data_IF_957845983958
#
_entry.id   IF_957845983958
#
_cell.length_a   1.000
_cell.length_b   1.000
_cell.length_c   1.000
_cell.angle_alpha   90.00
_cell.angle_beta   90.00
_cell.angle_gamma   90.00
#
_symmetry.space_group_name_H-M   'P 1'
#
loop_
_entity.id
_entity.type
_entity.pdbx_description
1 polymer ?
#
# COMPACT_ATOMS: atom_id res chain seq x y z
N UNK A 1 21.70 -82.09 -11.55
CA UNK A 1 20.22 -82.17 -12.18
C UNK A 1 19.01 -81.75 -10.65
N UNK A 2 18.73 -80.31 -11.02
CA UNK A 2 17.71 -79.84 -9.80
C UNK A 2 17.85 -78.67 -10.06
N UNK A 3 16.85 -77.78 -10.92
CA UNK A 3 16.32 -76.60 -11.11
C UNK A 3 16.03 -75.98 -10.13
N UNK A 4 16.12 -74.54 -9.80
CA UNK A 4 15.74 -74.10 -8.50
C UNK A 4 15.27 -72.57 -8.94
N UNK A 5 13.85 -72.17 -9.34
CA UNK A 5 13.17 -70.94 -9.82
C UNK A 5 13.86 -69.62 -9.65
N UNK A 6 14.43 -68.72 -10.43
CA UNK A 6 14.08 -66.97 -10.53
C UNK A 6 12.78 -67.19 -9.96
N UNK A 7 12.80 -65.74 -8.98
CA UNK A 7 11.73 -64.87 -8.93
C UNK A 7 12.35 -63.22 -8.97
N UNK A 8 11.34 -62.46 -9.89
CA UNK A 8 11.10 -61.48 -10.16
C UNK A 8 10.85 -60.36 -8.63
N UNK A 9 11.89 -60.08 -8.34
CA UNK A 9 11.50 -58.99 -6.97
C UNK A 9 11.08 -57.54 -7.75
N UNK A 10 9.79 -57.70 -7.34
CA UNK A 10 9.13 -55.90 -8.17
C UNK A 10 9.63 -55.00 -7.12
N UNK A 11 10.58 -54.34 -7.50
CA UNK A 11 10.76 -52.81 -6.78
C UNK A 11 9.47 -52.11 -7.34
N UNK A 12 8.77 -51.62 -6.38
CA UNK A 12 7.68 -50.16 -6.27
C UNK A 12 8.35 -49.64 -6.01
N UNK A 13 8.80 -48.71 -7.14
CA UNK A 13 9.62 -46.97 -6.16
C UNK A 13 8.24 -46.10 -6.31
N UNK A 14 7.56 -45.93 -4.94
CA UNK A 14 7.07 -44.91 -4.85
C UNK A 14 7.48 -43.37 -5.06
N UNK A 15 7.38 -43.05 -5.92
CA UNK A 15 7.22 -41.60 -6.36
C UNK A 15 6.90 -41.03 -5.59
N UNK A 16 7.05 -40.01 -4.75
CA UNK A 16 6.44 -39.06 -3.88
C UNK A 16 6.39 -37.68 -4.47
N UNK A 17 5.10 -38.11 -5.14
CA UNK A 17 5.13 -36.37 -5.90
C UNK A 17 4.99 -35.35 -4.77
N UNK A 18 5.88 -34.69 -4.89
CA UNK A 18 6.06 -32.90 -3.48
C UNK A 18 5.10 -32.07 -4.60
N UNK A 19 4.09 -32.09 -4.68
CA UNK A 19 2.83 -30.83 -4.57
C UNK A 19 3.93 -29.80 -4.01
N UNK A 20 4.94 -29.20 -4.39
CA UNK A 20 5.13 -27.74 -4.38
C UNK A 20 4.24 -26.56 -4.61
N UNK A 21 3.50 -26.00 -2.99
CA UNK A 21 2.59 -25.13 -3.06
C UNK A 21 2.61 -23.81 -4.15
N UNK A 22 2.01 -23.56 -4.90
CA UNK A 22 2.41 -22.37 -5.52
C UNK A 22 3.25 -21.20 -4.72
N UNK A 23 4.65 -21.23 -4.87
CA UNK A 23 5.07 -19.67 -4.70
C UNK A 23 4.54 -18.45 -4.74
N UNK A 24 3.21 -18.21 -3.79
CA UNK A 24 3.32 -16.60 -4.11
C UNK A 24 4.28 -15.73 -4.09
N UNK A 25 4.53 -14.78 -4.86
CA UNK A 25 5.32 -13.61 -4.32
C UNK A 25 5.03 -13.28 -3.50
N UNK A 26 5.51 -12.54 -2.82
CA UNK A 26 5.32 -11.74 -1.33
C UNK A 26 4.88 -10.75 -1.89
N UNK A 27 3.43 -10.35 -1.59
CA UNK A 27 3.16 -8.68 -2.48
C UNK A 27 4.13 -7.34 -1.90
N UNK A 28 4.79 -7.86 -0.46
CA UNK A 28 5.58 -6.77 -0.68
C UNK A 28 6.96 -7.53 0.20
N UNK A 29 8.61 -6.44 0.10
CA UNK A 29 9.27 -6.85 0.35
C UNK A 29 9.39 -7.83 1.78
N UNK A 30 10.25 -8.92 1.95
CA UNK A 30 10.08 -9.39 3.33
C UNK A 30 11.15 -8.92 3.89
N UNK A 31 12.35 -7.96 3.32
CA UNK A 31 13.70 -7.08 4.21
C UNK A 31 13.02 -6.52 4.79
N UNK A 32 12.72 -5.80 5.90
CA UNK A 32 12.05 -4.95 6.71
C UNK A 32 12.65 -3.53 7.37
N UNK A 33 14.23 -4.01 7.21
CA UNK A 33 15.23 -3.31 7.54
C UNK A 33 14.78 -3.07 9.10
N UNK A 34 15.04 -1.84 9.79
CA UNK A 34 15.29 -1.65 11.11
C UNK A 34 14.30 -1.42 11.61
N UNK A 35 13.97 -2.22 13.24
CA UNK A 35 12.59 -1.62 14.05
C UNK A 35 12.73 0.04 14.52
N UNK A 36 11.65 0.66 14.21
CA UNK A 36 11.22 1.74 15.21
C UNK A 36 11.21 1.34 16.26
N UNK A 37 11.97 1.20 17.66
CA UNK A 37 11.68 0.63 18.64
C UNK A 37 10.78 1.99 19.71
N UNK A 38 10.84 3.29 19.64
CA UNK A 38 10.04 4.12 20.19
C UNK A 38 8.13 4.20 19.63
N UNK A 39 8.47 3.67 18.68
CA UNK A 39 6.70 3.57 17.90
C UNK A 39 6.52 1.87 18.01
N UNK A 40 7.27 0.71 18.87
CA UNK A 40 7.04 -0.50 18.40
C UNK A 40 6.60 -1.34 19.76
N UNK A 41 6.40 -0.22 21.15
CA UNK A 41 5.59 -0.93 22.29
C UNK A 41 4.95 0.59 22.61
N UNK A 42 4.07 1.00 21.48
CA UNK A 42 3.52 2.28 21.77
C UNK A 42 1.79 2.18 21.51
N UNK A 43 1.63 3.25 22.04
CA UNK A 43 -0.16 3.75 21.56
C UNK A 43 0.09 5.56 21.54
N UNK A 44 -0.07 5.32 19.83
CA UNK A 44 -0.20 7.43 19.81
C UNK A 44 1.18 7.82 19.59
N UNK A 45 2.15 7.60 19.01
CA UNK A 45 3.46 7.86 19.11
C UNK A 45 3.84 8.09 17.50
N UNK A 46 4.94 8.59 17.01
CA UNK A 46 5.75 8.83 16.37
C UNK A 46 7.29 8.71 16.37
N UNK A 47 7.91 8.49 14.89
CA UNK A 47 9.57 8.30 15.05
C UNK A 47 10.00 9.69 15.15
N UNK A 48 11.40 9.74 15.29
CA UNK A 48 12.25 10.70 14.71
C UNK A 48 12.18 10.92 12.97
N UNK A 49 12.34 12.05 12.71
CA UNK A 49 12.82 12.49 11.23
C UNK A 49 13.29 11.36 10.36
N UNK A 50 12.65 10.46 9.52
CA UNK A 50 13.67 9.34 8.60
C UNK A 50 13.81 10.07 6.92
N UNK A 51 15.36 10.45 6.97
CA UNK A 51 15.78 10.99 5.84
C UNK A 51 15.05 9.81 4.79
N UNK A 52 15.25 10.70 3.50
CA UNK A 52 14.83 9.98 2.00
C UNK A 52 16.72 10.03 1.60
N UNK A 53 17.56 10.45 2.27
CA UNK A 53 18.98 10.34 1.81
C UNK A 53 19.66 11.51 1.27
N UNK A 54 21.05 11.13 1.33
CA UNK A 54 21.71 12.82 0.52
C UNK A 54 21.37 13.36 -1.04
N UNK A 55 21.08 13.74 -0.95
CA UNK A 55 20.45 14.48 -2.65
C UNK A 55 19.51 14.04 -2.51
N UNK A 56 18.27 13.44 -2.09
CA UNK A 56 17.40 12.94 -2.30
C UNK A 56 15.80 13.81 -1.25
N UNK A 57 14.93 13.85 -2.48
CA UNK A 57 13.98 14.77 -1.96
C UNK A 57 12.37 14.67 -2.74
N UNK A 58 11.30 14.64 -1.90
CA UNK A 58 10.26 14.32 -2.93
C UNK A 58 9.20 15.93 -2.70
N UNK A 59 8.91 15.77 -4.24
CA UNK A 59 7.83 16.84 -4.03
C UNK A 59 6.24 16.50 -3.66
N UNK A 60 6.01 17.02 -2.43
CA UNK A 60 4.48 16.63 -1.85
C UNK A 60 3.49 17.34 -1.77
N UNK A 61 2.27 17.74 -2.76
CA UNK A 61 1.48 18.63 -2.63
C UNK A 61 2.06 20.26 -2.60
N UNK A 62 3.13 20.38 -3.52
CA UNK A 62 3.94 21.74 -3.80
C UNK A 62 5.40 21.75 -2.77
N UNK A 63 5.50 21.10 -1.95
CA UNK A 63 6.37 21.06 -0.78
C UNK A 63 7.33 20.09 -1.00
N UNK A 64 8.62 20.46 -1.07
CA UNK A 64 9.65 19.59 -1.07
C UNK A 64 9.95 19.14 0.15
N UNK A 65 10.58 17.71 0.69
CA UNK A 65 10.91 17.15 1.82
C UNK A 65 11.67 16.22 1.62
N UNK A 66 12.65 16.20 2.38
CA UNK A 66 13.99 15.32 2.83
C UNK A 66 13.94 14.18 3.49
N UNK A 67 12.53 14.27 4.25
CA UNK A 67 12.50 13.42 5.42
C UNK A 67 10.82 13.14 5.92
N UNK A 68 10.40 11.89 6.21
CA UNK A 68 9.10 11.94 6.81
C UNK A 68 8.91 11.31 8.71
N UNK A 69 8.10 11.65 8.47
CA UNK A 69 8.07 10.93 10.05
C UNK A 69 6.95 9.96 10.10
N UNK A 70 7.04 8.78 10.67
CA UNK A 70 6.30 7.24 10.57
C UNK A 70 5.18 7.13 12.10
N UNK A 71 4.32 7.34 11.62
CA UNK A 71 3.07 6.92 13.40
C UNK A 71 2.93 5.96 13.59
N UNK A 72 2.70 5.25 15.08
CA UNK A 72 2.05 4.21 15.12
C UNK A 72 0.89 3.72 14.71
N UNK A 73 0.01 4.82 14.00
CA UNK A 73 -1.08 4.36 13.90
C UNK A 73 -1.42 4.39 12.22
N UNK A 74 -0.34 3.58 11.30
CA UNK A 74 -0.39 3.58 9.74
C UNK A 74 -0.42 4.68 8.96
N UNK A 75 0.35 5.59 9.27
CA UNK A 75 0.65 6.71 8.20
C UNK A 75 1.65 7.30 8.44
N UNK A 76 2.31 7.96 7.51
CA UNK A 76 3.64 8.78 7.26
C UNK A 76 3.25 10.05 6.94
N UNK A 77 3.93 11.61 7.73
CA UNK A 77 3.49 12.69 7.73
C UNK A 77 4.94 13.65 7.40
N UNK A 78 4.60 14.24 6.24
CA UNK A 78 5.85 15.25 5.84
C UNK A 78 5.69 16.53 6.83
N UNK A 79 7.07 17.65 7.32
CA UNK A 79 6.99 18.64 8.08
C UNK A 79 6.86 17.88 9.73
N UNK A 80 6.23 17.68 10.14
CA UNK A 80 6.04 17.08 11.23
C UNK A 80 5.83 15.89 11.56
N UNK A 81 5.77 15.61 12.96
CA UNK A 81 5.38 14.03 13.59
C UNK A 81 3.84 14.07 14.14
N UNK A 82 2.73 12.95 13.96
CA UNK A 82 1.55 13.14 14.17
C UNK A 82 1.51 11.95 15.35
N UNK A 83 0.35 12.20 16.29
CA UNK A 83 -0.27 11.03 16.69
C UNK A 83 -1.20 10.91 16.50
N UNK A 84 -2.13 11.94 15.90
CA UNK A 84 -3.74 11.14 15.56
C UNK A 84 -4.01 9.59 15.48
N UNK A 85 -5.34 8.88 15.94
CA UNK A 85 -5.69 7.63 15.89
C UNK A 85 -7.30 7.84 15.17
N UNK A 86 -7.86 8.83 15.26
CA UNK A 86 -9.26 8.83 14.67
C UNK A 86 -9.34 9.07 12.66
N UNK A 87 -9.38 7.96 12.68
CA UNK A 87 -9.27 8.27 10.63
C UNK A 87 -10.09 8.85 10.50
N UNK A 88 -10.07 9.60 9.74
CA UNK A 88 -10.79 10.50 8.45
C UNK A 88 -10.55 10.26 7.03
N UNK A 89 -11.29 10.23 6.19
CA UNK A 89 -10.89 9.90 4.96
C UNK A 89 -9.83 11.43 4.59
N UNK A 90 -8.72 10.39 3.57
CA UNK A 90 -7.36 11.11 3.48
C UNK A 90 -7.51 12.43 2.73
N UNK A 91 -8.76 12.97 1.80
CA UNK A 91 -8.97 14.07 1.49
C UNK A 91 -9.88 15.07 2.20
N UNK A 92 -9.95 14.76 3.27
CA UNK A 92 -10.75 15.47 4.44
C UNK A 92 -10.07 15.51 5.76
N UNK A 93 -8.74 14.93 5.81
CA UNK A 93 -7.89 14.60 6.94
C UNK A 93 -7.12 16.42 7.49
N UNK A 94 -7.21 16.68 8.49
CA UNK A 94 -6.00 18.10 8.34
C UNK A 94 -5.04 17.96 9.73
N UNK A 95 -4.08 17.17 9.60
CA UNK A 95 -3.21 16.88 10.36
C UNK A 95 -2.02 17.20 9.77
N UNK A 96 -1.28 16.80 9.03
CA UNK A 96 -0.59 17.31 8.42
C UNK A 96 -0.44 16.36 6.27
N UNK A 97 0.56 17.00 5.56
CA UNK A 97 0.72 16.45 4.61
C UNK A 97 0.65 14.77 5.25
N UNK A 98 -0.04 14.03 4.34
CA UNK A 98 0.13 12.47 4.84
C UNK A 98 -0.62 11.98 3.65
N UNK A 99 0.56 10.76 3.99
CA UNK A 99 0.34 8.96 3.13
C UNK A 99 -0.21 8.13 4.10
N UNK A 100 -1.20 7.58 4.08
CA UNK A 100 -1.81 6.78 5.37
C UNK A 100 -1.97 4.91 4.74
N UNK A 101 -1.32 4.26 5.33
CA UNK A 101 -1.21 2.83 4.64
C UNK A 101 -2.41 2.26 5.02
N UNK A 102 -2.98 2.48 6.30
CA UNK A 102 -4.00 2.06 6.72
C UNK A 102 -4.28 2.68 8.39
N UNK A 103 -4.48 4.42 8.35
CA UNK A 103 -4.98 4.97 9.32
C UNK A 103 -5.86 4.61 10.27
N UNK A 104 -5.44 4.13 11.45
CA UNK A 104 -6.55 3.61 12.23
C UNK A 104 -6.00 3.71 13.97
N UNK A 105 -6.58 3.50 14.77
CA UNK A 105 -6.08 3.54 16.47
C UNK A 105 -5.06 1.79 16.50
N UNK A 106 -4.00 2.17 15.96
CA UNK A 106 -3.43 0.71 16.18
C UNK A 106 -2.46 0.85 17.48
N UNK A 107 -2.53 -0.75 17.87
CA UNK A 107 -2.08 -0.39 19.52
C UNK A 107 -0.79 -1.74 19.13
N UNK A 108 0.51 -1.46 20.19
CA UNK A 108 1.94 -2.59 19.43
C UNK A 108 2.14 -2.41 21.52
N UNK A 109 1.58 -1.90 22.74
CA UNK A 109 2.24 -2.02 23.84
C UNK A 109 1.40 -3.25 24.65
N UNK A 110 3.01 -3.51 24.65
CA UNK A 110 3.81 -5.40 25.67
C UNK A 110 3.30 -6.07 24.61
N UNK A 111 2.73 -6.51 23.42
CA UNK A 111 3.31 -7.34 22.34
C UNK A 111 4.11 -7.45 21.63
N UNK A 112 4.73 -8.26 21.69
CA UNK A 112 6.39 -8.66 20.87
C UNK A 112 6.00 -8.74 19.22
N UNK A 113 4.90 -9.08 19.00
CA UNK A 113 4.35 -9.23 17.47
C UNK A 113 4.32 -7.95 16.65
N UNK A 114 3.58 -7.09 17.44
CA UNK A 114 3.12 -5.85 17.12
C UNK A 114 4.53 -4.63 16.93
N UNK A 115 4.90 -4.89 15.58
CA UNK A 115 6.37 -3.85 15.86
C UNK A 115 6.31 -2.97 14.30
N UNK A 116 6.76 -1.76 13.92
CA UNK A 116 6.70 -0.81 12.93
C UNK A 116 8.36 -0.63 12.20
N UNK A 117 8.96 -1.26 11.66
CA UNK A 117 10.53 -0.82 10.99
C UNK A 117 10.06 -0.02 9.58
N UNK A 118 11.39 0.11 9.54
CA UNK A 118 12.02 1.18 8.43
C UNK A 118 12.89 0.29 7.37
N UNK A 119 12.72 0.65 6.65
CA UNK A 119 14.25 0.07 5.57
C UNK A 119 14.22 1.42 4.83
N UNK A 120 15.61 1.89 4.91
CA UNK A 120 16.34 2.69 3.82
C UNK A 120 18.01 2.57 3.20
N UNK A 121 17.71 1.56 2.78
CA UNK A 121 19.37 0.40 2.78
C UNK A 121 19.71 1.39 1.48
N UNK A 122 18.21 1.52 0.74
CA UNK A 122 18.28 2.41 -1.28
C UNK A 122 18.05 4.15 -0.84
N UNK A 123 19.12 5.19 -1.03
CA UNK A 123 18.93 6.16 -1.31
C UNK A 123 17.99 6.52 -2.28
N UNK A 124 17.39 7.60 -1.36
CA UNK A 124 15.82 7.98 -1.91
C UNK A 124 14.73 6.76 -1.84
N UNK A 125 14.84 5.53 -1.01
CA UNK A 125 13.41 4.74 -1.24
C UNK A 125 13.70 4.67 0.57
N UNK A 126 11.91 4.99 0.98
CA UNK A 126 11.72 4.33 2.65
C UNK A 126 10.70 3.38 2.19
N UNK A 127 11.15 2.12 2.79
CA UNK A 127 9.77 0.86 3.58
C UNK A 127 9.54 1.22 4.64
N UNK A 128 8.57 1.26 4.88
CA UNK A 128 7.25 1.17 5.97
C UNK A 128 6.97 0.20 6.49
N UNK A 129 6.74 -0.81 7.44
CA UNK A 129 6.30 -2.19 7.45
C UNK A 129 5.82 -1.67 8.91
N UNK A 130 4.22 -1.71 8.98
CA UNK A 130 3.32 -2.22 9.89
C UNK A 130 3.20 -3.59 10.33
N UNK A 131 3.95 -4.35 11.10
CA UNK A 131 3.74 -5.97 11.03
C UNK A 131 2.78 -6.24 12.38
N UNK A 132 2.05 -7.21 12.27
CA UNK A 132 1.27 -7.70 13.20
C UNK A 132 0.37 -7.13 13.89
N UNK A 133 0.34 -5.68 13.50
CA UNK A 133 -0.29 -4.50 14.77
C UNK A 133 -1.84 -4.70 14.95
N UNK A 134 -1.92 -4.68 16.65
CA UNK A 134 -3.21 -5.26 17.14
C UNK A 134 -3.96 -3.61 17.14
N UNK A 135 -5.36 -4.18 17.46
CA UNK A 135 -6.04 -2.51 17.46
C UNK A 135 -6.81 -2.33 18.72
N UNK A 136 -6.88 -0.49 19.22
CA UNK A 136 -6.73 -0.26 20.70
C UNK A 136 -8.26 -0.80 20.81
N UNK A 137 -7.84 -1.23 22.35
CA UNK A 137 -7.44 -1.00 23.31
C UNK A 137 -6.53 -2.28 23.90
N UNK A 138 -5.11 -3.10 23.45
CA UNK A 138 -4.32 -3.88 23.36
C UNK A 138 -5.10 -5.37 22.90
N UNK A 139 -5.68 -5.00 21.97
CA UNK A 139 -6.67 -5.72 21.32
C UNK A 139 -5.70 -6.73 20.16
N UNK A 140 -5.29 -7.51 20.85
CA UNK A 140 -4.51 -8.33 20.15
C UNK A 140 -5.34 -10.10 19.27
N UNK A 141 -6.28 -10.13 19.32
CA UNK A 141 -6.86 -10.82 18.33
C UNK A 141 -7.66 -10.68 17.43
N UNK A 142 -7.47 -9.05 16.84
CA UNK A 142 -7.22 -9.20 15.31
C UNK A 142 -5.58 -8.55 14.81
N UNK A 143 -5.26 -8.88 14.37
CA UNK A 143 -4.38 -8.16 13.41
C UNK A 143 -4.26 -7.38 11.99
N UNK A 144 -3.31 -6.40 12.06
CA UNK A 144 -2.79 -5.83 10.63
C UNK A 144 -1.35 -5.99 10.45
N UNK A 145 -1.26 -6.26 9.12
CA UNK A 145 0.33 -6.35 8.14
C UNK A 145 -0.11 -5.58 7.24
N UNK A 146 0.56 -4.43 6.94
CA UNK A 146 0.85 -3.72 5.66
C UNK A 146 2.09 -3.10 5.55
N UNK A 147 2.32 -2.65 4.01
CA UNK A 147 3.89 -1.74 4.01
C UNK A 147 3.30 -0.60 3.20
N UNK A 148 4.07 0.34 3.02
CA UNK A 148 4.08 1.72 2.48
C UNK A 148 5.58 2.21 1.68
N UNK A 149 5.43 1.99 0.42
CA UNK A 149 6.95 2.18 -0.28
C UNK A 149 6.69 3.87 -0.15
N UNK A 150 7.73 4.09 -0.03
CA UNK A 150 8.08 6.09 -0.59
C UNK A 150 9.60 6.39 -0.83
N UNK A 151 9.01 6.62 -2.27
CA UNK A 151 10.62 7.01 -3.18
C UNK A 151 10.49 8.67 -3.66
N UNK A 152 11.79 9.07 -3.54
CA UNK A 152 11.77 10.44 -3.53
C UNK A 152 11.87 10.72 -5.36
N UNK A 153 12.12 11.78 -5.78
CA UNK A 153 11.89 12.26 -7.33
C UNK A 153 13.14 12.21 -7.99
N UNK A 154 14.35 11.50 -7.36
CA UNK A 154 15.41 11.39 -7.76
C UNK A 154 15.39 9.81 -8.40
N UNK A 155 14.53 8.74 -7.27
CA UNK A 155 14.73 7.44 -7.44
C UNK A 155 14.04 7.10 -9.13
N UNK A 156 15.26 6.16 -9.10
CA UNK A 156 14.51 5.67 -11.11
C UNK A 156 13.59 4.04 -10.31
N UNK A 157 12.53 4.32 -11.07
CA UNK A 157 11.61 2.80 -11.15
C UNK A 157 11.48 2.50 -12.13
N UNK A 158 10.96 1.33 -12.39
CA UNK A 158 10.53 0.79 -13.60
C UNK A 158 8.86 1.14 -13.68
N UNK A 159 8.43 0.80 -15.19
CA UNK A 159 6.92 1.26 -15.50
C UNK A 159 5.72 0.76 -14.62
N UNK A 160 6.22 -0.36 -13.85
CA UNK A 160 5.18 -0.95 -13.24
C UNK A 160 5.05 -0.19 -12.02
N UNK A 161 5.84 0.79 -11.21
CA UNK A 161 5.82 1.14 -9.88
C UNK A 161 6.25 2.14 -10.69
N UNK A 162 6.44 3.25 -8.93
CA UNK A 162 5.47 4.45 -8.43
C UNK A 162 6.69 5.21 -7.66
N UNK A 163 6.38 6.23 -7.79
CA UNK A 163 7.22 6.53 -6.16
C UNK A 163 6.28 6.57 -4.51
N UNK A 164 5.15 5.90 -5.04
CA UNK A 164 4.21 5.65 -3.40
C UNK A 164 3.50 4.00 -4.24
N UNK A 165 4.08 3.09 -3.21
CA UNK A 165 3.38 1.90 -3.27
C UNK A 165 2.43 1.78 -1.90
N UNK A 166 1.35 1.00 -1.78
CA UNK A 166 0.49 0.22 -0.90
C UNK A 166 0.44 -1.08 -0.98
N UNK A 167 0.77 -2.14 0.07
CA UNK A 167 0.68 -3.55 -0.14
C UNK A 167 0.15 -3.55 1.78
N UNK A 168 -0.86 -5.11 1.12
CA UNK A 168 -1.77 -5.35 2.12
C UNK A 168 -1.56 -7.20 2.42
N UNK A 169 -0.98 -7.38 3.38
CA UNK A 169 -0.82 -8.70 3.86
C UNK A 169 -2.42 -8.99 4.47
N UNK A 170 -2.42 -10.12 5.33
CA UNK A 170 -3.27 -10.53 6.55
C UNK A 170 -3.81 -8.90 7.02
N UNK A 171 -5.39 -8.86 7.35
CA UNK A 171 -5.52 -7.69 8.08
C UNK A 171 -7.22 -7.79 8.47
N UNK A 172 -7.05 -8.60 9.88
CA UNK A 172 -8.29 -9.38 10.40
C UNK A 172 -8.94 -7.78 11.14
N UNK A 173 -8.50 -6.68 11.24
CA UNK A 173 -9.24 -5.93 12.12
C UNK A 173 -10.16 -5.59 11.33
N UNK A 174 -11.49 -4.89 11.95
CA UNK A 174 -12.68 -4.92 11.66
C UNK A 174 -13.04 -3.45 11.77
N UNK A 175 -12.40 -2.62 12.31
CA UNK A 175 -12.12 -1.15 12.69
C UNK A 175 -12.70 -0.46 11.82
N UNK A 176 -12.88 0.97 11.78
CA UNK A 176 -12.86 1.66 10.56
C UNK A 176 -11.61 2.25 10.51
N UNK A 177 -10.71 2.09 9.03
CA UNK A 177 -9.54 2.61 8.94
C UNK A 177 -9.71 3.35 7.48
N UNK A 178 -8.93 4.67 7.23
CA UNK A 178 -8.49 4.93 5.92
C UNK A 178 -7.22 4.95 5.20
N UNK A 179 -7.38 4.60 4.09
CA UNK A 179 -5.64 4.77 3.04
C UNK A 179 -5.82 5.79 1.81
N UNK A 180 -4.32 6.42 1.78
CA UNK A 180 -4.36 7.16 0.81
C UNK A 180 -3.79 8.53 0.57
N UNK A 181 -3.90 9.31 0.43
CA UNK A 181 -3.16 10.75 0.22
C UNK A 181 -3.72 12.09 0.69
N UNK A 182 -3.52 13.07 1.69
CA UNK A 182 -4.07 14.35 2.04
C UNK A 182 -3.38 15.22 2.06
N UNK A 183 -3.16 16.73 1.58
CA UNK A 183 -2.30 17.54 2.21
C UNK A 183 -2.60 17.89 3.47
N UNK A 184 -3.25 18.31 4.13
CA UNK A 184 -3.46 18.23 5.86
C UNK A 184 -4.53 19.60 5.90
N UNK A 185 -5.02 20.53 4.72
CA UNK A 185 -5.56 21.36 5.21
C UNK A 185 -6.70 21.24 4.56
N UNK A 186 -7.93 21.81 5.23
CA UNK A 186 -9.33 22.14 5.03
C UNK A 186 -9.83 22.02 4.02
N UNK A 187 -9.27 22.61 2.85
CA UNK A 187 -9.65 22.99 1.13
C UNK A 187 -8.88 21.82 0.36
N UNK A 188 -10.04 21.10 0.23
CA UNK A 188 -9.95 19.51 -0.64
C UNK A 188 -9.30 19.94 -2.04
N UNK A 189 -7.94 19.89 -2.70
CA UNK A 189 -6.99 20.11 -3.65
C UNK A 189 -7.07 18.84 -4.51
N UNK A 190 -6.95 19.16 -5.98
CA UNK A 190 -6.10 17.99 -7.06
C UNK A 190 -5.34 17.09 -6.54
N UNK A 191 -5.74 15.84 -6.67
CA UNK A 191 -4.40 14.57 -6.04
C UNK A 191 -4.78 14.23 -4.64
N UNK A 192 -5.59 14.67 -3.66
CA UNK A 192 -5.90 14.46 -3.02
C UNK A 192 -6.61 13.04 -3.30
N UNK A 193 -6.49 11.87 -2.59
CA UNK A 193 -6.99 10.68 -2.69
C UNK A 193 -7.11 9.69 -1.34
N UNK A 194 -8.84 9.86 -0.63
CA UNK A 194 -9.15 8.62 -0.57
C UNK A 194 -8.83 6.78 -0.85
N UNK A 195 -8.56 6.24 -1.23
CA UNK A 195 -8.33 5.15 -1.78
C UNK A 195 -9.11 3.77 -0.75
N UNK A 196 -9.54 4.47 0.42
CA UNK A 196 -10.22 3.33 1.21
C UNK A 196 -10.90 4.53 2.40
N UNK A 197 -11.88 3.71 2.71
CA UNK A 197 -12.47 4.60 3.82
C UNK A 197 -13.78 3.26 4.53
N UNK A 198 -13.68 2.54 5.32
CA UNK A 198 -13.99 2.05 6.17
C UNK A 198 -13.74 0.48 6.70
N UNK A 199 -14.10 -0.54 7.30
CA UNK A 199 -13.81 -1.84 8.29
C UNK A 199 -12.18 -2.19 7.45
N UNK A 200 -10.93 -2.21 8.43
CA UNK A 200 -9.69 -2.06 7.90
C UNK A 200 -9.23 -3.76 7.03
N UNK A 201 -10.15 -4.77 7.60
CA UNK A 201 -10.27 -5.78 7.01
C UNK A 201 -10.76 -5.79 5.48
N UNK A 202 -11.10 -5.27 4.76
CA UNK A 202 -11.32 -4.48 3.58
C UNK A 202 -10.64 -4.31 2.65
N UNK A 203 -8.97 -3.89 3.21
CA UNK A 203 -7.98 -3.85 2.44
C UNK A 203 -7.31 -5.10 2.46
N UNK A 204 -7.74 -6.13 3.20
CA UNK A 204 -6.69 -7.59 3.63
C UNK A 204 -6.26 -7.68 1.90
N UNK A 205 -5.36 -8.00 1.91
CA UNK A 205 -4.60 -9.06 0.29
C UNK A 205 -4.93 -8.52 -0.62
N UNK A 206 -5.42 -7.11 -0.96
CA UNK A 206 -5.33 -6.40 -2.27
C UNK A 206 -4.13 -6.50 -2.80
N UNK A 207 -4.55 -6.33 -4.31
CA UNK A 207 -3.04 -6.28 -4.76
C UNK A 207 -2.30 -5.16 -4.70
N UNK A 208 -0.89 -5.14 -4.85
CA UNK A 208 -0.26 -4.03 -4.59
C UNK A 208 -0.91 -2.92 -5.23
N UNK A 209 -0.66 -1.90 -5.15
CA UNK A 209 -1.37 -0.12 -5.91
C UNK A 209 0.04 1.04 -6.18
N UNK A 210 0.28 1.05 -7.22
CA UNK A 210 1.76 2.19 -7.22
C UNK A 210 0.86 3.25 -7.82
N UNK A 211 1.82 4.22 -7.51
CA UNK A 211 1.00 5.83 -7.25
C UNK A 211 2.71 6.92 -8.10
N UNK A 212 2.22 7.17 -9.01
CA UNK A 212 3.32 8.65 -9.54
C UNK A 212 2.76 9.92 -8.88
N UNK A 213 3.96 10.36 -8.48
CA UNK A 213 3.81 11.80 -8.73
C UNK A 213 3.88 12.76 -9.27
N UNK A 214 2.92 13.62 -9.94
CA UNK A 214 3.01 14.69 -11.38
C UNK A 214 3.70 16.05 -10.88
N UNK A 215 4.56 16.86 -10.32
CA UNK A 215 4.55 18.16 -9.87
C UNK A 215 4.51 18.00 -8.23
N UNK A 216 4.46 16.72 -7.88
CA UNK A 216 4.09 16.13 -6.50
C UNK A 216 2.74 16.36 -5.92
N UNK A 217 2.17 15.92 -6.88
CA UNK A 217 0.33 15.56 -6.83
C UNK A 217 0.26 14.18 -7.16
N UNK A 218 0.02 13.61 -6.47
CA UNK A 218 -0.44 11.80 -7.10
C UNK A 218 -1.41 11.48 -7.73
N UNK A 219 -0.44 11.18 -8.89
CA UNK A 219 -1.83 10.61 -10.53
C UNK A 219 -1.97 9.22 -9.88
N UNK A 220 -3.27 8.66 -9.56
CA UNK A 220 -3.74 7.67 -9.67
C UNK A 220 -4.40 7.04 -11.17
N UNK A 221 -3.40 6.27 -11.96
CA UNK A 221 -3.88 5.74 -13.25
C UNK A 221 -5.19 4.85 -13.46
N UNK A 222 -5.78 4.87 -12.59
CA UNK A 222 -6.83 4.09 -12.36
C UNK A 222 -8.15 5.74 -12.62
N UNK A 223 -7.69 6.44 -11.90
CA UNK A 223 -8.65 7.93 -12.29
C UNK A 223 -8.76 8.68 -14.04
N UNK A 224 -8.17 7.22 -14.68
CA UNK A 224 -8.88 8.21 -16.36
C UNK A 224 -9.74 8.82 -15.96
N UNK A 225 -10.40 10.28 -16.59
CA UNK A 225 -11.61 9.88 -16.88
C UNK A 225 -11.91 9.51 -18.61
N UNK A 226 -12.68 8.68 -18.67
CA UNK A 226 -13.29 7.88 -20.13
C UNK A 226 -13.06 8.85 -20.88
N UNK A 227 -12.22 8.97 -21.73
CA UNK A 227 -11.26 10.20 -22.62
C UNK A 227 -12.31 9.63 -23.63
N UNK A 228 -12.91 11.33 -24.43
CA UNK A 228 -13.91 11.10 -25.30
C UNK A 228 -13.79 10.28 -26.22
N UNK A 229 -13.41 9.12 -26.24
CA UNK A 229 -14.56 8.05 -27.21
C UNK A 229 -15.94 7.81 -26.58
N UNK A 230 -16.40 8.02 -25.50
CA UNK A 230 -17.98 7.95 -25.13
C UNK A 230 -18.17 9.22 -26.39
N UNK A 231 -17.77 10.40 -26.24
CA UNK A 231 -18.69 11.35 -26.84
C UNK A 231 -18.56 11.00 -28.34
N UNK A 232 -17.21 10.59 -28.97
CA UNK A 232 -17.13 9.95 -30.31
C UNK A 232 -17.51 9.08 -30.67
N UNK A 233 -18.05 8.32 -29.83
CA UNK A 233 -19.12 6.71 -29.93
C UNK A 233 -20.63 7.46 -29.93
N UNK A 234 -20.89 8.12 -28.86
CA UNK A 234 -22.30 9.53 -28.99
C UNK A 234 -22.84 10.25 -30.39
N UNK A 235 -21.44 10.81 -30.74
CA UNK A 235 -21.49 11.69 -32.01
C UNK A 235 -21.82 11.26 -33.34
N UNK A 236 -20.75 9.44 -33.33
CA UNK A 236 -21.02 9.00 -34.81
C UNK A 236 -22.39 8.23 -34.52
N UNK A 237 -23.03 7.72 -33.17
CA UNK A 237 -24.55 6.97 -33.52
C UNK A 237 -25.06 8.14 -33.28
N UNK A 238 -25.01 9.21 -33.73
CA UNK A 238 -26.01 10.57 -33.90
C UNK A 238 -25.89 10.97 -35.25
N UNK A 239 -24.38 10.74 -36.31
CA UNK A 239 -24.16 11.15 -37.12
C UNK A 239 -25.15 9.78 -38.36
N UNK A 240 -25.07 8.61 -37.61
CA UNK A 240 -25.71 7.67 -38.19
C UNK A 240 -27.04 7.65 -38.52
N UNK A 241 -27.79 8.16 -37.46
CA UNK A 241 -29.28 7.92 -37.33
C UNK A 241 -29.89 9.45 -38.38
N UNK A 242 -28.64 10.70 -38.18
CA UNK A 242 -29.13 11.22 -39.44
C UNK A 242 -29.16 11.02 -40.51
N UNK A 243 -28.70 10.30 -40.93
CA UNK A 243 -27.45 10.09 -42.59
C UNK A 243 -29.30 9.06 -42.82
N UNK A 244 -29.41 7.90 -41.96
CA UNK A 244 -31.28 7.24 -42.24
C UNK A 244 -32.33 7.77 -42.15
N UNK A 245 -32.11 9.18 -41.73
CA UNK A 245 -33.65 9.82 -42.11
C UNK A 245 -33.37 10.42 -43.41
N UNK A 246 -32.63 10.55 -44.10
CA UNK A 246 -32.17 11.29 -45.56
C UNK A 246 -32.65 10.25 -46.64
N UNK A 247 -32.49 9.17 -46.44
CA UNK A 247 -33.02 8.10 -47.48
C UNK A 247 -34.38 7.52 -47.44
N UNK A 248 -34.98 8.21 -46.57
CA UNK A 248 -36.50 8.19 -46.71
C UNK A 248 -37.54 9.14 -46.67
N UNK A 249 -37.02 10.08 -47.84
CA UNK A 249 -37.60 11.40 -48.15
C UNK A 249 -38.23 10.94 -49.36
#
# INVERSE_FOLDING_TARGET
MKYFRLLPGLFTGLACLTLAAPASAALYTADYGNQIANISDCDDCYSSPVSLGSGQSINFFGSTYNSLYVGSNGYVTFGSGQNGFTPAALDAQTLAPMIAGLFTDLDSRSDALSNVYVNTDLAGQIVVTWSQMGHYSQNYSVRSTFQLVIRSDQYGFDSSEGQIGFFYDTITDASSASAGFGDGLSTVNDGEVALFFGPASGASQDDPRWFRLRDGIPDDPASVPEPGMAALLAVGLLGLGLNRRRKQA
#
